data_IF_343151504307
#
_entry.id   IF_343151504307
#
_cell.length_a   1.000
_cell.length_b   1.000
_cell.length_c   1.000
_cell.angle_alpha   90.00
_cell.angle_beta   90.00
_cell.angle_gamma   90.00
#
_symmetry.space_group_name_H-M   'P 1'
#
loop_
_entity.id
_entity.type
_entity.pdbx_description
1 polymer ?
#
# COMPACT_ATOMS: atom_id res chain seq x y z
N UNK A 1 -4.38 5.48 12.85
CA UNK A 1 -3.44 5.94 11.74
C UNK A 1 -4.17 6.30 10.76
N UNK A 2 -4.10 7.26 10.29
CA UNK A 2 -5.15 8.20 9.32
C UNK A 2 -3.60 7.97 7.92
N UNK A 3 -3.50 7.30 7.24
CA UNK A 3 -2.76 7.08 6.36
C UNK A 3 -3.17 6.93 4.77
N UNK A 4 -2.72 7.90 3.82
CA UNK A 4 -3.16 7.63 2.39
C UNK A 4 -1.82 7.52 1.72
N UNK A 5 -1.53 6.74 0.32
CA UNK A 5 -0.61 6.84 -0.94
C UNK A 5 -1.54 6.98 -2.21
N UNK A 6 -0.88 8.49 -2.71
CA UNK A 6 -1.16 8.77 -3.80
C UNK A 6 -0.52 8.06 -4.88
N UNK A 7 -0.91 7.51 -6.03
CA UNK A 7 -0.57 7.02 -7.00
C UNK A 7 0.50 7.98 -8.13
N UNK A 8 1.83 7.78 -8.95
CA UNK A 8 2.96 8.66 -9.04
C UNK A 8 2.24 9.59 -10.26
N UNK A 9 1.55 9.08 -11.05
CA UNK A 9 0.35 10.23 -11.98
C UNK A 9 -0.60 11.24 -11.13
N UNK A 10 -0.53 10.81 -10.11
CA UNK A 10 -1.96 11.36 -9.38
C UNK A 10 -3.02 11.06 -9.43
N UNK A 11 -3.74 9.92 -10.01
CA UNK A 11 -5.02 9.90 -10.87
C UNK A 11 -6.08 8.76 -9.32
N UNK A 12 -5.04 7.84 -9.04
CA UNK A 12 -5.48 7.30 -7.44
C UNK A 12 -5.09 7.74 -6.86
N UNK A 13 -5.91 7.76 -5.78
CA UNK A 13 -5.47 7.98 -3.94
C UNK A 13 -5.94 6.31 -3.32
N UNK A 14 -5.15 5.49 -2.59
CA UNK A 14 -5.42 4.28 -1.66
C UNK A 14 -5.21 5.01 -0.06
N UNK A 15 -6.40 4.70 0.33
CA UNK A 15 -6.46 5.15 2.33
C UNK A 15 -7.21 4.10 2.86
N UNK A 16 -7.01 4.45 4.05
CA UNK A 16 -7.90 3.20 4.96
C UNK A 16 -8.76 4.16 5.58
N UNK A 17 -10.32 3.34 5.67
CA UNK A 17 -11.10 3.48 6.14
C UNK A 17 -12.25 3.06 7.01
N UNK A 18 -11.83 3.34 8.64
CA UNK A 18 -12.12 2.42 9.47
C UNK A 18 -11.02 1.32 9.39
N UNK A 19 -10.72 0.35 9.38
CA UNK A 19 -10.72 -1.02 9.18
C UNK A 19 -10.29 -1.73 7.79
N UNK A 20 -10.57 -0.60 6.73
CA UNK A 20 -10.59 -1.41 5.61
C UNK A 20 -9.98 -0.40 4.63
N UNK A 21 -9.09 -1.00 3.17
CA UNK A 21 -8.12 0.09 2.53
C UNK A 21 -9.80 0.39 1.33
N UNK A 22 -8.96 1.34 0.98
CA UNK A 22 -10.45 2.14 0.16
C UNK A 22 -9.29 2.45 -1.38
N UNK A 23 -9.71 2.40 -2.25
CA UNK A 23 -9.65 3.33 -3.74
C UNK A 23 -10.34 4.79 -4.09
N UNK A 24 -10.18 5.76 -4.31
CA UNK A 24 -10.72 6.91 -5.02
C UNK A 24 -10.33 7.21 -6.14
N UNK A 25 -10.68 7.31 -7.10
CA UNK A 25 -9.78 7.75 -8.64
C UNK A 25 -10.34 9.07 -9.41
N UNK A 26 -9.76 9.55 -10.08
CA UNK A 26 -9.71 10.57 -11.02
C UNK A 26 -9.60 10.22 -12.42
N UNK A 27 -10.00 10.79 -13.56
CA UNK A 27 -9.30 10.84 -14.84
C UNK A 27 -7.99 11.52 -15.25
N UNK A 28 -8.06 12.83 -14.74
CA UNK A 28 -6.95 13.93 -14.94
C UNK A 28 -6.75 14.32 -13.13
N UNK A 29 -4.76 14.84 -13.53
CA UNK A 29 -4.53 14.88 -12.37
C UNK A 29 -5.40 16.50 -11.41
N UNK A 30 -6.08 17.07 -12.18
CA UNK A 30 -7.02 17.98 -11.69
C UNK A 30 -8.10 18.02 -11.46
N UNK A 31 -8.53 17.22 -11.65
CA UNK A 31 -10.18 16.92 -11.52
C UNK A 31 -10.05 16.52 -10.08
N UNK A 32 -11.47 16.48 -9.73
CA UNK A 32 -11.87 16.01 -8.15
C UNK A 32 -11.49 14.04 -7.91
N UNK A 33 -11.72 13.89 -7.18
CA UNK A 33 -11.26 12.47 -7.35
C UNK A 33 -13.32 12.23 -6.94
N UNK A 34 -13.28 11.12 -7.86
CA UNK A 34 -14.80 10.18 -7.80
C UNK A 34 -15.20 9.73 -6.01
N UNK A 35 -16.11 8.86 -5.78
CA UNK A 35 -16.57 8.28 -4.97
C UNK A 35 -15.31 7.31 -4.73
N UNK A 36 -15.08 6.79 -3.59
CA UNK A 36 -14.26 5.77 -3.59
C UNK A 36 -15.46 4.46 -3.47
N UNK A 37 -14.01 3.56 -3.80
CA UNK A 37 -14.66 1.94 -3.60
C UNK A 37 -13.89 1.47 -2.89
N UNK A 38 -14.50 0.26 -1.77
CA UNK A 38 -13.85 -0.34 -1.25
C UNK A 38 -13.18 -1.43 -1.78
N UNK A 39 -11.73 -1.85 -1.31
CA UNK A 39 -10.98 -3.15 -1.54
C UNK A 39 -11.23 -4.49 -1.24
N UNK A 40 -12.20 -4.48 -0.28
CA UNK A 40 -12.26 -5.66 0.55
C UNK A 40 -10.94 -6.04 1.22
N UNK A 41 -9.62 -5.47 1.68
CA UNK A 41 -8.73 -5.46 2.39
C UNK A 41 -8.58 -5.00 3.66
N UNK A 42 -8.56 -5.79 4.27
CA UNK A 42 -8.34 -5.19 6.02
C UNK A 42 -7.25 -4.88 6.12
N UNK A 43 -7.06 -3.73 6.57
CA UNK A 43 -5.88 -2.85 6.23
C UNK A 43 -5.71 -1.64 6.95
N UNK A 44 -4.71 -1.61 7.20
CA UNK A 44 -4.10 0.93 7.34
C UNK A 44 -3.00 0.46 6.49
N UNK A 45 -1.82 2.35 6.74
CA UNK A 45 -0.98 2.00 5.95
C UNK A 45 -0.67 1.94 4.98
N UNK A 46 -1.67 1.80 4.08
CA UNK A 46 -1.31 1.36 2.67
C UNK A 46 -0.30 2.01 1.80
N UNK A 47 0.40 1.36 1.20
CA UNK A 47 1.57 1.81 -0.28
C UNK A 47 1.52 0.98 -1.56
N UNK A 48 1.70 1.92 -2.59
CA UNK A 48 0.77 1.38 -3.57
C UNK A 48 2.02 1.61 -4.54
N UNK A 49 2.70 0.59 -5.01
CA UNK A 49 3.57 0.25 -6.23
C UNK A 49 3.13 1.02 -7.55
N UNK A 50 4.44 1.06 -8.37
CA UNK A 50 4.37 2.40 -9.17
C UNK A 50 3.85 0.73 -10.43
N UNK A 51 2.25 1.76 -11.35
CA UNK A 51 1.83 0.56 -12.15
C UNK A 51 0.38 0.09 -10.90
N UNK A 52 0.47 0.72 -9.77
CA UNK A 52 -0.76 0.18 -9.09
C UNK A 52 -1.04 -1.50 -8.95
N UNK A 53 -0.08 -2.36 -9.18
CA UNK A 53 -0.35 -4.02 -9.56
C UNK A 53 0.45 -4.81 -7.85
N UNK A 54 0.88 -3.69 -7.09
CA UNK A 54 1.12 -4.58 -5.79
C UNK A 54 0.86 -3.75 -4.61
N UNK A 55 0.26 -3.87 -3.80
CA UNK A 55 -0.07 -3.05 -2.48
C UNK A 55 0.59 -3.70 -1.25
N UNK A 56 1.02 -3.05 -0.48
CA UNK A 56 1.76 -3.09 1.21
C UNK A 56 0.71 -2.19 1.75
N UNK A 57 0.65 -3.02 2.98
CA UNK A 57 -0.35 -2.64 4.26
C UNK A 57 0.22 -3.41 5.35
N UNK A 58 -0.08 -2.52 6.75
CA UNK A 58 -0.09 -3.09 7.69
C UNK A 58 -1.76 -3.82 8.38
N UNK A 59 -1.78 -4.90 8.85
CA UNK A 59 -2.69 -5.35 9.17
C UNK A 59 -2.28 -6.36 10.54
N UNK A 60 -2.44 -5.71 11.67
CA UNK A 60 -2.11 -5.50 12.65
C UNK A 60 -0.38 -5.23 13.35
N UNK A 61 0.12 -6.39 13.20
CA UNK A 61 1.60 -6.06 13.82
C UNK A 61 2.42 -6.61 12.31
N UNK A 62 1.77 -7.09 11.79
CA UNK A 62 2.41 -7.51 10.28
C UNK A 62 2.12 -6.64 8.87
N UNK A 63 3.53 -7.01 8.43
CA UNK A 63 3.19 -5.92 6.83
C UNK A 63 2.61 -7.07 5.93
N UNK A 64 1.90 -6.84 5.21
CA UNK A 64 1.05 -7.79 4.06
C UNK A 64 1.48 -6.61 2.87
N UNK A 65 1.32 -8.08 1.84
CA UNK A 65 1.19 -7.55 0.58
C UNK A 65 0.28 -7.92 -0.45
N UNK A 66 -0.44 -7.12 -1.00
CA UNK A 66 -1.45 -7.73 -2.23
C UNK A 66 -0.82 -7.44 -3.70
N UNK A 67 -1.11 -8.12 -4.53
CA UNK A 67 -0.99 -8.55 -6.24
C UNK A 67 -2.33 -8.48 -6.77
N UNK A 68 -2.48 -7.87 -7.91
CA UNK A 68 -3.09 -8.29 -9.16
C UNK A 68 -2.83 -8.10 -10.57
N UNK A 69 -3.15 -8.88 -11.35
CA UNK A 69 -2.45 -9.46 -12.87
C UNK A 69 -2.52 -7.61 -13.73
N UNK A 70 -3.86 -7.19 -13.23
CA UNK A 70 -3.63 -5.89 -14.10
C UNK A 70 -4.61 -4.53 -12.97
N UNK A 71 -4.94 -3.19 -13.87
CA UNK A 71 -5.39 -2.30 -13.10
C UNK A 71 -6.85 -2.66 -12.79
N UNK A 72 -7.72 -3.77 -14.00
CA UNK A 72 -8.82 -3.66 -13.94
C UNK A 72 -9.09 -5.16 -12.95
N UNK A 73 -8.35 -5.88 -12.90
CA UNK A 73 -8.22 -7.02 -11.88
C UNK A 73 -8.29 -6.79 -10.54
N UNK A 74 -9.28 -7.15 -9.59
CA UNK A 74 -9.45 -7.32 -7.76
C UNK A 74 -7.28 -7.65 -7.53
N UNK A 75 -7.19 -7.17 -6.44
CA UNK A 75 -6.03 -7.56 -5.43
C UNK A 75 -6.42 -8.72 -4.71
N UNK A 76 -5.81 -10.04 -5.49
CA UNK A 76 -6.61 -11.24 -5.69
C UNK A 76 -5.26 -12.09 -4.43
N UNK A 77 -4.04 -11.71 -4.41
CA UNK A 77 -3.03 -12.90 -3.96
C UNK A 77 -2.46 -12.14 -2.97
N UNK A 78 -2.53 -12.58 -1.51
CA UNK A 78 -2.15 -12.17 -0.29
C UNK A 78 -0.69 -12.83 0.15
N UNK A 79 0.39 -11.84 0.62
CA UNK A 79 0.97 -12.80 1.06
C UNK A 79 1.63 -11.97 2.53
N UNK A 80 1.76 -12.57 3.59
CA UNK A 80 2.64 -11.78 4.78
C UNK A 80 3.89 -11.84 4.20
N UNK A 81 4.51 -10.39 4.54
CA UNK A 81 5.84 -9.70 4.15
C UNK A 81 7.13 -10.10 5.28
N UNK A 82 7.88 -10.82 5.33
CA UNK A 82 8.97 -11.09 6.38
C UNK A 82 9.24 -9.76 6.85
N UNK A 83 9.79 -9.51 8.27
CA UNK A 83 10.27 -8.27 8.33
C UNK A 83 11.34 -8.73 9.41
N UNK A 84 12.28 -9.25 9.41
CA UNK A 84 13.42 -9.77 10.57
C UNK A 84 13.95 -8.46 11.19
N UNK A 85 13.55 -8.43 12.45
CA UNK A 85 14.15 -7.77 12.89
C UNK A 85 13.32 -6.12 13.81
N UNK A 86 11.68 -6.19 12.77
CA UNK A 86 11.07 -5.37 12.98
C UNK A 86 9.90 -5.95 13.99
N UNK A 87 9.52 -5.14 15.08
CA UNK A 87 8.89 -5.84 15.85
C UNK A 87 7.25 -5.61 15.10
N UNK A 88 7.11 -4.18 14.85
CA UNK A 88 5.66 -3.75 14.81
C UNK A 88 5.73 -2.44 13.62
N UNK A 89 5.56 -2.70 12.27
CA UNK A 89 5.72 -2.23 11.10
C UNK A 89 3.99 -1.09 11.33
N UNK A 90 4.43 -0.08 11.73
CA UNK A 90 3.93 0.38 11.87
C UNK A 90 2.98 1.23 10.41
N UNK A 91 3.91 1.62 9.64
CA UNK A 91 3.71 2.24 8.13
C UNK A 91 4.91 1.66 7.19
N UNK A 92 4.40 1.54 6.10
CA UNK A 92 5.19 1.07 5.52
C UNK A 92 5.62 2.19 3.95
N UNK A 93 6.20 2.02 3.32
CA UNK A 93 6.28 3.34 1.75
C UNK A 93 7.27 2.63 1.00
N UNK A 94 6.60 2.09 -0.35
CA UNK A 94 7.18 1.46 -1.80
C UNK A 94 8.40 2.98 -2.32
N UNK A 95 9.23 2.10 -2.20
CA UNK A 95 10.70 3.37 -3.06
C UNK A 95 9.99 3.89 -4.03
N UNK A 96 10.00 4.96 -4.32
CA UNK A 96 9.84 5.38 -6.35
C UNK A 96 10.80 4.39 -6.94
N UNK A 97 11.39 3.93 -7.16
CA UNK A 97 12.02 3.07 -7.97
C UNK A 97 11.51 1.42 -7.66
N UNK A 98 10.77 1.29 -6.76
CA UNK A 98 9.87 0.21 -6.23
C UNK A 98 10.99 -0.92 -6.41
N UNK A 99 12.02 -0.58 -5.63
CA UNK A 99 12.95 -2.00 -5.90
C UNK A 99 13.25 -2.06 -3.97
N UNK A 100 12.61 -1.25 -3.22
CA UNK A 100 12.65 -1.35 -1.79
C UNK A 100 11.27 -0.81 -0.97
N UNK A 101 11.60 -1.28 0.63
CA UNK A 101 10.49 -0.64 1.06
C UNK A 101 10.91 -0.06 2.39
N UNK A 102 10.49 1.17 2.86
CA UNK A 102 10.36 1.65 3.74
C UNK A 102 9.51 1.50 5.10
N UNK A 103 10.27 0.93 6.42
CA UNK A 103 9.18 0.74 7.33
C UNK A 103 9.40 1.57 8.69
N UNK A 104 8.82 1.91 9.07
CA UNK A 104 8.95 2.79 10.44
C UNK A 104 8.04 1.88 11.40
N UNK A 105 9.01 1.09 12.41
CA UNK A 105 8.60 0.08 13.29
C UNK A 105 9.58 0.79 14.53
N UNK A 106 9.02 0.46 15.73
CA UNK A 106 10.10 0.34 16.76
C UNK A 106 10.34 1.82 16.99
N UNK A 107 9.99 2.85 16.88
CA UNK A 107 10.68 4.41 16.73
C UNK A 107 11.53 3.75 15.77
N UNK A 108 11.86 3.34 14.98
CA UNK A 108 13.30 3.30 13.86
C UNK A 108 12.44 3.08 12.49
N UNK A 109 13.20 4.01 11.92
CA UNK A 109 13.33 3.65 10.25
C UNK A 109 14.12 2.67 9.95
N UNK A 110 13.53 1.51 9.12
CA UNK A 110 14.30 0.09 8.41
C UNK A 110 13.72 0.15 7.21
N UNK A 111 15.01 -0.30 6.00
CA UNK A 111 15.13 -0.27 5.39
C UNK A 111 15.36 -1.85 4.57
N UNK A 112 14.40 -2.50 3.51
CA UNK A 112 14.25 -3.97 3.15
C UNK A 112 14.69 -3.69 1.69
N UNK A 113 15.46 -4.41 1.12
CA UNK A 113 15.54 -4.46 -0.38
C UNK A 113 14.14 -5.56 -1.01
N UNK A 114 13.65 -5.65 -1.88
CA UNK A 114 12.05 -6.07 -2.49
C UNK A 114 13.35 -7.82 -3.33
N UNK A 115 13.30 -8.27 -3.06
CA UNK A 115 13.71 -10.09 -3.66
C UNK A 115 12.39 -9.72 -5.16
N UNK A 116 12.90 -9.44 -6.44
CA UNK A 116 11.98 -9.98 -7.38
C UNK A 116 12.10 -11.43 -7.57
N UNK A 117 11.08 -11.78 -7.29
CA UNK A 117 10.56 -13.76 -7.77
C UNK A 117 10.14 -13.06 -8.61
#
# INVERSE_FOLDING_TARGET
MFSLDLTADGRAVYFASGTELWVARRARREDPFGAPTSLGIDGAAPSIGAGELELYFSRGFTLNKRSRESLDAPFAFEAEVATPGVQLAHSVEISSDGTELLLIGDDQLNRMNRTCE
#
